data_IF_031119678716
#
_entry.id   IF_031119678716
#
_cell.length_a   1.000
_cell.length_b   1.000
_cell.length_c   1.000
_cell.angle_alpha   90.00
_cell.angle_beta   90.00
_cell.angle_gamma   90.00
#
_symmetry.space_group_name_H-M   'P 1'
#
loop_
_entity.id
_entity.type
_entity.pdbx_description
1 polymer ?
#
# COMPACT_ATOMS: atom_id res chain seq x y z
N UNK A 1 0.58 41.66 -17.01
CA UNK A 1 1.63 41.11 -15.70
C UNK A 1 1.46 39.51 -15.69
N UNK A 2 1.85 38.93 -16.28
CA UNK A 2 1.34 37.01 -15.67
C UNK A 2 1.68 36.70 -14.31
N UNK A 3 1.32 36.26 -13.47
CA UNK A 3 1.40 36.31 -12.18
C UNK A 3 1.87 34.36 -11.90
N UNK A 4 3.45 34.97 -11.89
CA UNK A 4 4.00 33.45 -11.58
C UNK A 4 3.95 32.87 -10.35
N UNK A 5 2.78 31.94 -10.35
CA UNK A 5 2.60 31.08 -8.99
C UNK A 5 3.43 30.20 -8.92
N UNK A 6 4.12 30.19 -7.98
CA UNK A 6 5.77 29.38 -7.25
C UNK A 6 4.73 28.08 -6.83
N UNK A 7 5.59 27.01 -7.93
CA UNK A 7 6.41 25.51 -8.00
C UNK A 7 6.25 25.16 -6.59
N UNK A 8 4.68 25.12 -5.47
CA UNK A 8 5.27 24.30 -4.33
C UNK A 8 5.95 22.76 -4.29
N UNK A 9 6.53 22.95 -3.80
CA UNK A 9 7.50 21.62 -3.56
C UNK A 9 6.94 20.24 -3.44
N UNK A 10 7.00 19.48 -4.24
CA UNK A 10 6.16 17.95 -4.58
C UNK A 10 6.98 17.60 -2.92
N UNK A 11 5.49 17.23 -2.09
CA UNK A 11 6.50 16.70 -0.95
C UNK A 11 6.21 14.97 -1.33
N UNK A 12 7.46 14.89 -1.24
CA UNK A 12 7.99 13.57 -1.48
C UNK A 12 7.44 12.76 -0.35
N UNK A 13 6.47 12.23 0.11
CA UNK A 13 6.08 11.13 1.04
C UNK A 13 5.67 10.28 0.27
N UNK A 14 6.19 9.47 -1.02
CA UNK A 14 6.31 8.49 -1.37
C UNK A 14 5.89 7.45 -0.11
N UNK A 15 4.75 6.91 -0.09
CA UNK A 15 4.67 6.13 1.00
C UNK A 15 5.75 4.57 0.67
N UNK A 16 6.76 4.52 1.45
CA UNK A 16 7.94 3.82 1.51
C UNK A 16 7.28 3.09 3.18
N UNK A 17 6.23 2.17 2.82
CA UNK A 17 6.13 1.07 3.96
C UNK A 17 7.27 0.52 3.51
N UNK A 18 8.45 1.04 4.25
CA UNK A 18 9.73 -0.04 4.28
C UNK A 18 9.54 -1.39 4.17
N UNK A 19 9.72 -2.41 3.29
CA UNK A 19 10.01 -3.98 3.80
C UNK A 19 10.40 -4.07 5.27
N UNK A 20 11.42 -3.10 5.69
CA UNK A 20 11.95 -3.32 7.00
C UNK A 20 10.16 -3.03 8.02
N UNK A 21 9.70 -2.75 7.55
CA UNK A 21 8.57 -3.24 8.78
C UNK A 21 8.02 -4.01 8.67
N UNK A 22 7.83 -4.90 7.68
CA UNK A 22 7.63 -6.45 8.11
C UNK A 22 8.69 -7.40 8.43
N UNK A 23 10.24 -7.08 8.08
CA UNK A 23 11.48 -7.16 8.62
C UNK A 23 11.73 -7.56 10.34
N UNK A 24 11.01 -6.05 10.63
CA UNK A 24 10.85 -5.94 12.27
C UNK A 24 10.04 -6.32 12.63
N UNK A 25 9.06 -6.44 11.90
CA UNK A 25 7.17 -7.63 12.55
C UNK A 25 7.93 -9.29 13.03
N UNK A 26 8.58 -9.69 11.86
CA UNK A 26 9.29 -10.86 12.12
C UNK A 26 10.28 -10.87 12.97
N UNK A 27 11.08 -10.24 13.26
CA UNK A 27 11.99 -10.40 14.36
C UNK A 27 11.69 -10.33 15.83
N UNK A 28 10.49 -9.41 16.14
CA UNK A 28 10.11 -8.86 17.12
C UNK A 28 9.15 -10.49 17.25
N UNK A 29 8.54 -11.15 16.46
CA UNK A 29 7.91 -12.27 16.71
C UNK A 29 8.85 -13.40 17.28
N UNK A 30 10.16 -13.23 16.42
CA UNK A 30 11.25 -14.05 16.95
C UNK A 30 11.41 -14.28 18.36
N UNK A 31 11.91 -12.58 18.64
CA UNK A 31 12.32 -12.58 19.66
C UNK A 31 11.48 -12.80 21.00
N UNK A 32 9.61 -12.54 20.51
CA UNK A 32 8.65 -13.13 21.69
C UNK A 32 8.73 -14.31 21.86
N UNK A 33 9.01 -15.06 20.91
CA UNK A 33 8.49 -16.71 20.89
C UNK A 33 9.90 -17.34 21.69
N UNK A 34 11.36 -16.83 21.47
CA UNK A 34 12.67 -17.25 21.90
C UNK A 34 12.05 -16.86 23.51
N UNK A 35 11.53 -15.65 24.06
CA UNK A 35 11.84 -15.25 24.74
C UNK A 35 10.47 -16.24 26.05
N UNK A 36 9.54 -16.26 25.64
CA UNK A 36 7.91 -17.08 26.38
C UNK A 36 8.85 -18.19 26.36
N UNK A 37 9.24 -19.37 25.32
CA UNK A 37 10.12 -20.37 25.53
C UNK A 37 11.12 -20.59 26.47
N UNK A 38 11.83 -19.45 26.72
CA UNK A 38 13.11 -19.38 28.02
C UNK A 38 12.11 -19.40 29.08
N UNK A 39 11.03 -18.26 29.49
CA UNK A 39 10.73 -18.46 30.73
C UNK A 39 10.05 -19.72 30.77
N UNK A 40 8.71 -20.03 29.68
CA UNK A 40 7.95 -20.74 30.20
C UNK A 40 7.91 -22.50 30.43
N UNK A 41 9.05 -22.57 29.65
CA UNK A 41 9.31 -24.41 29.40
C UNK A 41 10.21 -24.87 30.38
N UNK A 42 10.72 -23.75 31.35
CA UNK A 42 12.63 -24.55 32.22
C UNK A 42 13.12 -25.65 31.74
N UNK A 43 13.03 -26.07 30.65
CA UNK A 43 13.68 -27.25 29.61
C UNK A 43 14.88 -27.63 29.78
N UNK A 44 15.47 -28.56 29.32
CA UNK A 44 16.85 -28.72 29.22
C UNK A 44 17.87 -28.24 28.18
N UNK A 45 18.50 -27.37 28.09
CA UNK A 45 19.36 -27.13 27.10
C UNK A 45 19.09 -27.58 25.54
N UNK A 46 19.23 -28.92 25.37
CA UNK A 46 19.26 -29.43 24.52
C UNK A 46 17.92 -29.48 23.64
N UNK A 47 16.60 -29.22 24.42
CA UNK A 47 15.94 -29.17 23.44
C UNK A 47 14.98 -27.63 22.89
N UNK A 48 15.92 -26.92 23.72
CA UNK A 48 15.79 -24.93 23.17
C UNK A 48 16.47 -25.03 22.29
N UNK A 49 17.75 -26.09 22.20
CA UNK A 49 18.36 -25.34 20.67
C UNK A 49 17.61 -26.37 19.47
N UNK A 50 17.12 -27.24 19.80
CA UNK A 50 16.82 -27.97 18.49
C UNK A 50 15.25 -26.98 18.20
N UNK A 51 14.92 -26.88 19.10
CA UNK A 51 13.56 -25.73 18.57
C UNK A 51 13.60 -24.59 18.35
N UNK A 52 14.90 -23.94 18.66
CA UNK A 52 15.58 -22.65 18.09
C UNK A 52 15.85 -22.87 16.44
N UNK A 53 16.19 -23.85 16.33
CA UNK A 53 17.20 -24.29 15.08
C UNK A 53 15.70 -24.48 13.99
N UNK A 54 15.06 -25.24 14.78
CA UNK A 54 13.99 -25.04 13.74
C UNK A 54 12.91 -24.01 13.47
N UNK A 55 12.39 -23.34 14.13
CA UNK A 55 12.03 -21.71 14.55
C UNK A 55 12.87 -21.18 13.35
N UNK A 56 14.12 -21.11 13.58
CA UNK A 56 15.21 -19.94 12.57
C UNK A 56 15.09 -20.27 11.38
N UNK A 57 14.70 -21.80 10.94
CA UNK A 57 14.80 -22.34 9.39
C UNK A 57 13.26 -21.70 9.02
N UNK A 58 12.05 -21.90 10.28
CA UNK A 58 11.13 -21.62 9.28
C UNK A 58 10.62 -19.96 9.38
N UNK A 59 11.48 -19.70 10.30
CA UNK A 59 11.50 -18.08 10.27
C UNK A 59 11.94 -17.16 9.03
N UNK A 60 13.30 -18.14 8.41
CA UNK A 60 14.05 -17.52 7.50
C UNK A 60 13.34 -18.13 6.11
N UNK A 61 12.62 -19.25 6.08
CA UNK A 61 11.86 -19.41 5.34
C UNK A 61 10.71 -18.50 4.85
N UNK A 62 9.81 -18.13 5.88
CA UNK A 62 8.91 -16.67 5.69
C UNK A 62 9.49 -15.56 5.34
N UNK A 63 10.64 -15.40 5.95
CA UNK A 63 11.45 -13.99 5.44
C UNK A 63 11.71 -14.24 4.22
N UNK A 64 12.13 -14.99 3.07
CA UNK A 64 12.25 -15.18 2.20
C UNK A 64 11.01 -15.35 1.22
N UNK A 65 9.93 -15.96 1.55
CA UNK A 65 9.25 -16.05 0.72
C UNK A 65 7.80 -14.55 1.26
N UNK A 66 7.98 -13.91 2.12
CA UNK A 66 7.76 -12.76 2.61
C UNK A 66 8.35 -11.60 1.25
N UNK A 67 9.66 -11.67 1.40
CA UNK A 67 10.38 -10.84 0.32
C UNK A 67 10.27 -11.04 -1.08
N UNK A 68 9.72 -12.59 -1.24
CA UNK A 68 9.77 -12.86 -2.64
C UNK A 68 8.30 -12.19 -3.26
N UNK A 69 7.66 -12.60 -2.16
CA UNK A 69 5.99 -12.50 -2.86
C UNK A 69 5.58 -10.65 -2.48
N UNK A 70 6.47 -10.27 -1.32
CA UNK A 70 6.47 -8.32 -1.38
C UNK A 70 7.17 -8.29 -3.10
N UNK A 71 8.55 -8.98 -3.57
CA UNK A 71 9.15 -8.60 -5.02
C UNK A 71 8.75 -8.67 -5.64
N UNK A 72 7.83 -9.83 -5.91
CA UNK A 72 6.85 -10.58 -7.00
C UNK A 72 5.65 -10.07 -6.89
N UNK A 73 5.28 -10.53 -6.47
CA UNK A 73 3.48 -9.77 -5.64
C UNK A 73 3.48 -8.67 -6.02
N UNK A 74 3.56 -7.88 -4.63
CA UNK A 74 3.57 -6.05 -5.17
C UNK A 74 3.61 -5.37 -5.72
N UNK A 75 4.86 -6.09 -7.02
CA UNK A 75 5.62 -4.98 -7.87
C UNK A 75 5.39 -5.45 -9.13
N UNK A 76 4.56 -6.80 -9.43
CA UNK A 76 4.38 -7.23 -10.81
C UNK A 76 2.60 -7.72 -10.78
N UNK A 77 2.18 -8.25 -9.41
CA UNK A 77 0.61 -9.07 -10.08
C UNK A 77 -0.47 -8.28 -10.09
N UNK A 78 -1.16 -8.11 -11.44
CA UNK A 78 -2.11 -7.58 -11.51
C UNK A 78 -3.38 -7.14 -10.42
N UNK A 79 -3.40 -8.15 -9.55
CA UNK A 79 -4.24 -8.22 -8.54
C UNK A 79 -3.97 -8.19 -6.98
N UNK A 80 -4.55 -7.31 -6.28
CA UNK A 80 -3.96 -7.25 -4.96
C UNK A 80 -4.63 -8.60 -4.23
N UNK A 81 -5.97 -8.76 -4.74
CA UNK A 81 -6.56 -10.16 -4.17
C UNK A 81 -6.09 -11.75 -4.11
N UNK A 82 -6.14 -11.26 -5.58
CA UNK A 82 -4.84 -12.89 -5.52
C UNK A 82 -3.42 -12.80 -4.66
N UNK A 83 -2.98 -11.97 -4.57
CA UNK A 83 -1.30 -11.44 -3.94
C UNK A 83 -1.94 -12.12 -2.59
N UNK A 84 -3.24 -11.10 -1.65
CA UNK A 84 -3.39 -11.29 0.14
C UNK A 84 -3.66 -13.22 -0.08
N UNK A 85 -4.83 -13.31 -0.94
CA UNK A 85 -4.79 -14.96 -1.03
C UNK A 85 -3.48 -15.69 -0.94
N UNK A 86 -3.06 -15.69 -2.01
CA UNK A 86 -1.28 -16.69 -1.71
C UNK A 86 -0.53 -16.02 -0.79
N UNK A 87 -0.55 -15.36 0.00
CA UNK A 87 0.45 -14.98 0.75
C UNK A 87 -0.27 -15.52 2.23
N UNK A 88 -1.70 -15.51 2.29
CA UNK A 88 -2.36 -15.77 3.30
C UNK A 88 -2.23 -17.60 3.30
N UNK A 89 -2.24 -17.86 1.74
CA UNK A 89 -2.09 -19.37 2.07
C UNK A 89 -1.12 -19.91 1.99
N UNK A 90 0.15 -19.16 1.86
CA UNK A 90 1.69 -19.45 2.04
C UNK A 90 1.82 -19.54 3.59
N UNK A 91 1.31 -18.64 4.45
CA UNK A 91 1.39 -18.66 5.97
C UNK A 91 0.45 -19.95 6.20
N UNK A 92 -0.12 -19.99 6.08
CA UNK A 92 -1.39 -21.33 6.23
C UNK A 92 -0.39 -22.45 5.94
N UNK A 93 0.16 -22.68 4.98
CA UNK A 93 0.83 -23.79 4.62
C UNK A 93 2.33 -24.43 5.11
N UNK A 94 2.82 -23.11 5.77
CA UNK A 94 3.69 -23.15 6.77
C UNK A 94 3.15 -23.47 8.19
N UNK A 95 2.26 -22.96 8.50
CA UNK A 95 1.52 -23.15 9.76
C UNK A 95 1.50 -24.37 9.91
N UNK A 96 0.12 -25.22 8.87
CA UNK A 96 0.46 -26.59 8.77
C UNK A 96 1.67 -27.68 8.99
N UNK A 97 2.79 -27.33 8.13
CA UNK A 97 3.95 -27.79 8.05
C UNK A 97 4.89 -27.68 9.57
N UNK A 98 4.57 -27.09 10.03
CA UNK A 98 4.97 -26.83 11.28
C UNK A 98 4.28 -27.86 12.50
N UNK A 99 3.17 -27.55 12.37
CA UNK A 99 2.23 -28.92 13.38
C UNK A 99 2.56 -29.60 12.90
N UNK A 100 2.61 -30.65 11.51
CA UNK A 100 2.83 -31.64 10.66
C UNK A 100 4.33 -32.02 11.56
N UNK A 101 5.61 -31.67 11.44
CA UNK A 101 6.75 -31.59 11.60
C UNK A 101 7.17 -31.86 13.09
N UNK A 102 6.21 -31.01 13.77
CA UNK A 102 6.18 -31.50 15.57
C UNK A 102 5.36 -32.30 15.97
N UNK A 103 4.04 -32.31 15.00
CA UNK A 103 3.05 -33.79 15.56
C UNK A 103 3.95 -34.97 15.31
N UNK A 104 5.27 -35.32 14.12
CA UNK A 104 6.13 -36.20 13.98
C UNK A 104 7.36 -36.36 15.26
N UNK A 105 7.62 -35.17 15.41
CA UNK A 105 8.68 -35.12 16.75
C UNK A 105 8.06 -35.61 18.03
N UNK A 106 6.98 -35.12 18.60
CA UNK A 106 6.01 -35.34 19.49
C UNK A 106 6.22 -36.59 20.24
N UNK A 107 6.11 -37.81 19.25
CA UNK A 107 6.00 -39.00 19.78
C UNK A 107 7.12 -39.69 20.87
N UNK A 108 8.27 -39.03 20.87
CA UNK A 108 9.13 -38.99 22.02
C UNK A 108 9.15 -38.39 23.53
N UNK A 109 8.48 -37.47 23.65
CA UNK A 109 8.81 -36.17 25.08
C UNK A 109 7.32 -35.93 25.49
N UNK A 110 6.20 -36.41 26.02
CA UNK A 110 4.78 -35.80 26.35
C UNK A 110 4.82 -34.65 27.09
N UNK A 111 5.55 -34.30 27.49
CA UNK A 111 5.63 -32.97 28.91
C UNK A 111 5.16 -31.81 28.48
N UNK A 112 5.56 -31.26 26.86
CA UNK A 112 6.06 -30.74 26.49
C UNK A 112 5.15 -29.62 25.37
N UNK A 113 4.36 -30.57 24.76
CA UNK A 113 4.00 -30.75 23.67
C UNK A 113 2.53 -29.51 23.90
N UNK A 114 1.61 -29.50 24.48
CA UNK A 114 0.67 -28.12 24.85
C UNK A 114 1.46 -26.78 24.62
N UNK A 115 2.29 -27.17 24.74
CA UNK A 115 3.21 -25.38 25.15
C UNK A 115 3.70 -24.84 23.89
N UNK A 116 4.22 -25.92 23.21
CA UNK A 116 5.29 -26.12 22.13
C UNK A 116 3.99 -25.59 20.63
N UNK A 117 3.05 -26.40 20.63
CA UNK A 117 1.95 -26.21 20.26
C UNK A 117 1.57 -24.94 20.26
N UNK A 118 1.19 -24.03 21.13
CA UNK A 118 0.75 -23.27 21.50
C UNK A 118 1.73 -21.69 20.62
N UNK A 119 2.80 -22.13 21.54
CA UNK A 119 4.14 -21.03 20.92
C UNK A 119 3.99 -20.77 19.57
N UNK A 120 3.85 -22.22 18.59
CA UNK A 120 3.98 -22.16 16.89
C UNK A 120 2.32 -21.50 16.53
N UNK A 121 1.20 -21.53 17.28
CA UNK A 121 0.24 -21.06 17.05
C UNK A 121 0.19 -19.32 17.25
N UNK A 122 1.00 -18.66 18.00
CA UNK A 122 1.05 -17.57 19.00
C UNK A 122 1.93 -16.86 17.71
N UNK A 123 3.23 -17.71 17.13
CA UNK A 123 4.23 -17.39 16.09
C UNK A 123 3.63 -16.66 14.20
N UNK A 124 2.74 -17.89 14.46
CA UNK A 124 2.19 -17.52 13.16
C UNK A 124 1.30 -16.83 12.83
N UNK A 125 0.34 -16.60 14.12
CA UNK A 125 -0.56 -15.23 14.46
C UNK A 125 0.07 -13.88 14.15
N UNK A 126 1.22 -13.82 15.01
CA UNK A 126 1.89 -12.54 14.99
C UNK A 126 2.44 -12.27 13.52
N UNK A 127 2.96 -13.60 12.65
CA UNK A 127 3.16 -13.28 11.30
C UNK A 127 2.56 -12.49 10.49
N UNK A 128 0.87 -13.58 10.21
CA UNK A 128 -0.23 -13.42 9.36
C UNK A 128 -0.66 -11.71 10.04
N UNK A 129 -0.40 -11.15 10.93
CA UNK A 129 -0.99 -10.33 11.74
C UNK A 129 -0.12 -8.93 10.99
N UNK A 130 1.26 -9.31 11.43
CA UNK A 130 2.38 -8.05 10.82
C UNK A 130 2.03 -7.99 9.10
N UNK A 131 1.83 -9.34 8.26
CA UNK A 131 1.90 -8.60 7.21
C UNK A 131 0.47 -8.15 6.62
N UNK A 132 -0.69 -8.20 7.14
CA UNK A 132 -2.21 -7.79 7.39
C UNK A 132 -1.99 -6.14 7.88
N UNK A 133 -1.35 -5.68 8.67
CA UNK A 133 -0.89 -4.77 8.83
C UNK A 133 -0.16 -3.92 7.20
N UNK A 134 0.95 -4.43 7.56
CA UNK A 134 1.51 -4.47 6.28
C UNK A 134 1.22 -4.04 4.33
N UNK A 135 -0.02 -4.89 4.15
CA UNK A 135 -0.77 -4.67 3.20
C UNK A 135 -2.07 -4.04 3.30
N UNK A 136 -2.59 -3.40 4.87
CA UNK A 136 -3.57 -2.35 4.65
C UNK A 136 -2.96 -1.40 4.73
N UNK A 137 -2.23 -1.08 5.15
CA UNK A 137 -1.14 0.76 5.25
C UNK A 137 -0.59 0.77 3.77
N UNK A 138 -0.24 0.29 3.08
CA UNK A 138 0.05 0.32 1.67
C UNK A 138 -1.26 0.61 0.99
N UNK A 139 -2.30 0.22 1.10
CA UNK A 139 -3.77 0.19 0.47
C UNK A 139 -4.11 1.63 0.96
N UNK A 140 -4.43 1.64 2.37
CA UNK A 140 -4.58 2.80 2.88
C UNK A 140 -3.94 3.77 2.55
N UNK A 141 -2.94 4.21 2.23
CA UNK A 141 -1.78 4.94 2.08
C UNK A 141 -2.10 5.77 0.56
N UNK A 142 -2.36 4.87 -0.81
CA UNK A 142 -3.06 4.72 -1.60
C UNK A 142 -4.11 5.48 -2.04
N UNK A 143 -5.45 5.16 -1.16
CA UNK A 143 -6.02 5.70 -1.07
C UNK A 143 -6.56 7.30 -0.18
N UNK A 144 -5.61 7.35 0.44
CA UNK A 144 -5.73 8.47 0.93
C UNK A 144 -5.13 9.69 -0.11
N UNK A 145 -4.12 9.41 -0.82
CA UNK A 145 -3.76 10.06 -1.27
C UNK A 145 -4.27 10.60 -2.58
N UNK A 146 -4.87 9.34 -3.01
CA UNK A 146 -6.56 9.42 -3.66
C UNK A 146 -7.18 10.37 -3.55
N UNK A 147 -8.08 10.50 -2.31
CA UNK A 147 -9.01 11.44 -1.45
C UNK A 147 -8.34 12.52 -1.41
N UNK A 148 -6.97 12.65 -0.77
CA UNK A 148 -6.34 14.29 -1.04
C UNK A 148 -6.50 14.74 -2.60
N UNK A 149 -6.01 14.32 -3.48
CA UNK A 149 -6.05 14.46 -4.76
C UNK A 149 -7.38 15.03 -5.79
N UNK A 150 -8.46 14.37 -5.42
CA UNK A 150 -10.08 14.11 -5.20
C UNK A 150 -10.39 15.56 -4.42
N UNK A 151 -10.14 15.92 -3.48
CA UNK A 151 -10.51 17.16 -2.72
C UNK A 151 -9.47 18.40 -3.38
N UNK A 152 -8.69 18.40 -3.82
CA UNK A 152 -7.87 19.29 -4.74
C UNK A 152 -9.15 19.75 -5.98
N UNK A 153 -9.11 19.03 -6.82
CA UNK A 153 -9.72 19.42 -8.18
C UNK A 153 -10.92 19.51 -7.50
N UNK A 154 -11.84 19.07 -6.46
CA UNK A 154 -13.08 19.54 -5.99
C UNK A 154 -12.62 21.13 -5.42
N UNK A 155 -11.56 21.59 -4.72
CA UNK A 155 -11.44 23.13 -4.64
C UNK A 155 -10.94 23.96 -5.93
N UNK A 156 -11.16 23.49 -7.24
CA UNK A 156 -10.57 23.99 -8.67
C UNK A 156 -9.17 23.94 -8.55
N UNK A 157 -8.38 23.57 -8.13
CA UNK A 157 -6.87 22.93 -8.47
C UNK A 157 -6.93 21.62 -9.51
N UNK A 158 -7.68 21.85 -10.71
CA UNK A 158 -7.70 20.57 -12.04
C UNK A 158 -6.08 20.54 -12.30
N UNK A 159 -5.01 20.63 -11.49
CA UNK A 159 -3.50 20.21 -11.92
C UNK A 159 -3.18 19.11 -11.03
N UNK A 160 -4.31 18.81 -9.99
CA UNK A 160 -3.44 17.90 -9.06
C UNK A 160 -3.49 16.68 -9.73
N UNK A 161 -2.67 15.42 -9.51
CA UNK A 161 -2.17 14.36 -9.90
C UNK A 161 -1.96 13.54 -8.86
N UNK A 162 -2.60 12.58 -8.93
CA UNK A 162 -1.99 10.79 -8.22
C UNK A 162 -0.80 10.45 -8.37
N UNK A 163 -0.13 9.88 -7.82
CA UNK A 163 1.23 8.93 -7.95
C UNK A 163 1.08 7.49 -7.27
N UNK A 164 0.36 6.57 -7.80
CA UNK A 164 0.38 5.39 -6.98
C UNK A 164 1.31 4.50 -7.84
N UNK A 165 2.18 3.78 -6.90
CA UNK A 165 3.19 3.09 -7.39
C UNK A 165 2.49 1.55 -6.73
N UNK A 166 2.76 0.53 -8.32
CA UNK A 166 2.01 -0.55 -8.30
C UNK A 166 1.60 -0.84 -9.76
N UNK A 167 0.77 -2.00 -9.39
CA UNK A 167 0.02 -2.60 -10.96
C UNK A 167 -1.24 -3.22 -10.80
N UNK A 168 -1.60 -2.61 -9.20
CA UNK A 168 -2.73 -3.44 -8.74
C UNK A 168 -3.91 -2.66 -8.91
N UNK A 169 -5.38 -3.02 -8.33
CA UNK A 169 -6.28 -2.46 -8.67
C UNK A 169 -6.33 -0.92 -7.96
N UNK A 170 -5.49 -0.65 -7.10
CA UNK A 170 -5.77 0.47 -6.20
C UNK A 170 -4.76 1.87 -7.14
N UNK A 171 -3.06 1.27 -8.05
CA UNK A 171 -2.97 1.96 -9.05
C UNK A 171 -3.33 1.96 -10.27
N UNK A 172 -4.72 0.77 -10.56
CA UNK A 172 -5.33 1.42 -11.56
C UNK A 172 -6.46 2.50 -11.47
N UNK A 173 -6.78 2.47 -9.94
CA UNK A 173 -8.26 3.29 -9.58
C UNK A 173 -6.89 4.56 -9.64
N UNK A 174 -5.54 5.07 -9.47
CA UNK A 174 -4.88 6.32 -9.39
C UNK A 174 -4.65 6.40 -10.74
N UNK A 175 -4.37 5.79 -11.81
CA UNK A 175 -4.45 5.83 -13.32
C UNK A 175 -5.91 6.65 -13.53
N UNK A 176 -6.98 5.85 -13.61
CA UNK A 176 -8.26 6.58 -14.22
C UNK A 176 -8.31 7.94 -13.95
N UNK A 177 -8.56 7.82 -12.08
CA UNK A 177 -8.49 9.37 -11.56
C UNK A 177 -7.56 10.17 -12.52
N UNK A 178 -6.64 10.08 -12.73
CA UNK A 178 -5.61 10.96 -13.51
C UNK A 178 -6.25 11.08 -14.95
N UNK A 179 -6.72 10.13 -15.57
CA UNK A 179 -7.28 10.28 -16.86
C UNK A 179 -8.87 10.97 -16.75
N UNK A 180 -9.51 10.98 -15.82
CA UNK A 180 -10.45 11.87 -15.94
C UNK A 180 -10.06 13.64 -14.90
N UNK A 181 -8.95 13.73 -14.09
CA UNK A 181 -8.58 14.42 -13.79
C UNK A 181 -7.99 16.02 -14.99
N UNK A 182 -7.19 14.86 -15.98
CA UNK A 182 -7.10 14.99 -17.39
C UNK A 182 -8.28 15.89 -18.20
N UNK A 183 -9.65 14.98 -18.34
CA UNK A 183 -10.55 15.47 -19.11
C UNK A 183 -11.25 16.80 -18.62
N UNK A 184 -11.25 16.75 -17.11
CA UNK A 184 -11.97 17.90 -16.42
C UNK A 184 -11.09 19.14 -16.92
N UNK A 185 -9.87 19.70 -17.06
CA UNK A 185 -8.78 20.13 -17.16
C UNK A 185 -8.57 20.69 -18.69
N UNK A 186 -8.95 19.60 -19.82
CA UNK A 186 -9.14 19.91 -20.94
C UNK A 186 -10.62 20.96 -21.26
N UNK A 187 -12.13 20.40 -20.46
CA UNK A 187 -12.79 21.17 -20.58
C UNK A 187 -13.53 22.49 -19.94
N UNK A 188 -12.51 22.69 -18.95
CA UNK A 188 -12.22 24.19 -18.32
C UNK A 188 -11.60 24.94 -19.11
N UNK A 189 -10.45 24.67 -19.80
CA UNK A 189 -9.81 25.17 -20.63
C UNK A 189 -10.39 25.59 -22.30
N UNK A 190 -11.05 25.13 -22.62
CA UNK A 190 -12.25 24.99 -23.48
C UNK A 190 -13.17 26.00 -23.05
N UNK A 191 -13.83 25.94 -21.84
CA UNK A 191 -15.00 26.66 -21.84
C UNK A 191 -14.51 28.05 -21.68
N UNK A 192 -12.71 28.43 -20.79
CA UNK A 192 -12.27 29.54 -20.62
C UNK A 192 -12.30 30.37 -22.33
N UNK A 193 -11.75 29.20 -23.50
CA UNK A 193 -11.58 29.83 -24.37
C UNK A 193 -12.60 29.92 -25.23
N UNK A 194 -13.91 29.47 -24.85
CA UNK A 194 -15.21 30.15 -25.70
C UNK A 194 -16.08 31.52 -24.71
N UNK A 195 -15.19 31.30 -23.52
CA UNK A 195 -16.18 32.55 -22.97
C UNK A 195 -15.22 33.81 -23.42
N UNK A 196 -13.58 34.11 -23.63
CA UNK A 196 -13.21 34.83 -24.42
C UNK A 196 -13.25 35.07 -26.02
N UNK A 197 -13.73 34.37 -26.54
CA UNK A 197 -14.23 34.30 -28.22
C UNK A 197 -15.08 34.88 -27.82
N UNK A 198 -16.23 34.78 -27.16
CA UNK A 198 -17.75 35.47 -26.80
C UNK A 198 -17.27 36.85 -26.55
N UNK A 199 -16.83 37.22 -25.49
CA UNK A 199 -16.40 38.68 -24.75
C UNK A 199 -15.75 39.46 -26.18
N UNK A 200 -14.52 38.58 -26.88
CA UNK A 200 -14.03 39.59 -28.01
C UNK A 200 -15.45 40.39 -29.53
N UNK A 201 -15.99 39.01 -29.59
CA UNK A 201 -17.27 38.88 -30.36
C UNK A 201 -18.29 40.58 -30.20
N UNK A 202 -18.69 40.17 -28.67
CA UNK A 202 -19.13 41.45 -28.11
C UNK A 202 -18.27 42.50 -27.95
N UNK A 203 -17.42 42.83 -27.58
CA UNK A 203 -16.73 43.81 -27.94
C UNK A 203 -16.90 44.87 -29.16
N UNK A 204 -15.98 43.89 -30.47
CA UNK A 204 -16.13 44.13 -31.74
C UNK A 204 -17.46 45.02 -32.05
N UNK A 205 -18.83 43.79 -31.79
CA UNK A 205 -19.71 44.01 -32.51
C UNK A 205 -20.19 45.56 -31.67
N UNK A 206 -19.50 46.03 -30.76
CA UNK A 206 -20.17 47.31 -30.12
C UNK A 206 -19.23 48.36 -30.48
N UNK A 207 -17.89 47.73 -31.11
CA UNK A 207 -17.35 48.89 -31.86
C UNK A 207 -17.77 49.31 -33.05
N UNK A 208 -18.41 48.31 -34.08
CA UNK A 208 -18.35 48.46 -35.07
C UNK A 208 -19.94 49.37 -35.39
N UNK A 209 -20.99 49.14 -34.17
CA UNK A 209 -22.48 49.73 -33.93
C UNK A 209 -22.07 51.14 -33.77
N UNK A 210 -21.31 51.60 -32.93
CA UNK A 210 -20.73 52.88 -32.66
C UNK A 210 -20.88 53.83 -33.11
N UNK A 211 -19.83 53.88 -34.70
CA UNK A 211 -19.34 54.67 -35.55
C UNK A 211 -20.28 54.86 -35.89
N UNK A 212 -21.18 54.27 -36.53
CA UNK A 212 -22.55 54.73 -37.64
C UNK A 212 -23.27 55.90 -37.13
N UNK A 213 -23.67 55.77 -35.54
CA UNK A 213 -24.80 56.40 -35.18
C UNK A 213 -24.37 58.04 -34.78
N UNK A 214 -22.81 58.07 -34.99
CA UNK A 214 -22.59 59.82 -34.87
C UNK A 214 -22.92 60.70 -36.32
N UNK A 215 -22.45 59.54 -37.52
CA UNK A 215 -22.84 60.59 -38.63
C UNK A 215 -24.25 60.80 -39.15
N UNK A 216 -25.38 60.48 -38.13
CA UNK A 216 -26.71 61.05 -38.57
C UNK A 216 -27.18 62.08 -37.32
N UNK A 217 -26.63 62.94 -37.06
CA UNK A 217 -27.22 64.44 -36.89
C UNK A 217 -26.44 65.06 -37.85
#
# INVERSE_FOLDING_TARGET
MIKSYPQKRTLNHAGRVPWRLFAVGVVAALALVATLMAVLMQAPLKEITTLIYWLSISSLVSLVVGYFLYRRGLAHSPSLGLTLMLTYAWAGLLTLGNVWIMSERMFFSKDHDLILSGILLLFAAVIATTFGIFVATNVTDGLRQLAQSAQQIAEGNLQARVSIRGRDEVAQVGETFNEMALQLQQAAQEREDLEKMRKDLIAWTSHDLRTPLTSIR
#
